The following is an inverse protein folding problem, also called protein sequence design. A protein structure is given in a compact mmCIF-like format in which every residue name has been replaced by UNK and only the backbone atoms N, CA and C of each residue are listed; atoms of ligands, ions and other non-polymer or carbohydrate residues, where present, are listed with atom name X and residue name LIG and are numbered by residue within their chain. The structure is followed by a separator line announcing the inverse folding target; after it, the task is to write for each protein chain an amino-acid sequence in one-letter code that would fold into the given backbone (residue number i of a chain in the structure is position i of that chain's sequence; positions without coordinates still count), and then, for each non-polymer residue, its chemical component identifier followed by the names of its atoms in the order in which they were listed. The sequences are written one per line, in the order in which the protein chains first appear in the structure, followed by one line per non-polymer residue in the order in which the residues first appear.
data_IF_937410571986
#
_entry.id   IF_937410571986
#
_cell.length_a   1.000
_cell.length_b   1.000
_cell.length_c   1.000
_cell.angle_alpha   90.00
_cell.angle_beta   90.00
_cell.angle_gamma   90.00
#
_symmetry.space_group_name_H-M   'P 1'
#
loop_
_entity.id
_entity.type
_entity.pdbx_description
1 polymer ?
#
# COMPACT_ATOMS: atom_id res chain seq x y z
N UNK A 1 7.33 29.50 12.73
CA UNK A 1 7.46 28.58 11.40
C UNK A 1 6.28 27.61 11.55
N UNK A 2 5.16 26.89 10.49
CA UNK A 2 5.23 25.72 10.33
C UNK A 2 5.92 24.77 10.59
N UNK A 3 6.47 23.85 11.51
CA UNK A 3 7.39 22.73 11.34
C UNK A 3 6.97 21.91 9.89
N UNK A 4 7.75 21.45 9.01
CA UNK A 4 7.06 20.39 7.93
C UNK A 4 7.28 18.97 8.23
N UNK A 5 6.20 18.28 7.49
CA UNK A 5 5.86 16.95 8.41
C UNK A 5 7.35 16.03 7.16
N UNK A 6 7.92 15.69 8.50
CA UNK A 6 9.29 14.55 8.53
C UNK A 6 8.95 13.15 9.11
N UNK A 7 8.24 12.33 8.33
CA UNK A 7 7.76 10.94 8.54
C UNK A 7 8.75 9.79 8.93
N UNK A 8 8.36 8.92 9.29
CA UNK A 8 9.34 7.23 9.44
C UNK A 8 7.99 6.60 9.81
N UNK A 9 7.98 5.12 8.56
CA UNK A 9 7.38 3.99 8.88
C UNK A 9 8.03 3.19 9.80
N UNK A 10 7.70 2.58 11.26
CA UNK A 10 8.44 1.77 11.76
C UNK A 10 7.35 0.64 12.74
N UNK A 11 7.70 -0.75 12.36
CA UNK A 11 7.13 -1.84 13.15
C UNK A 11 7.89 -2.14 14.60
N UNK A 12 6.71 -2.55 15.47
CA UNK A 12 7.14 -2.78 17.05
C UNK A 12 8.23 -3.37 17.02
N UNK A 13 8.61 -4.53 15.99
CA UNK A 13 10.36 -5.07 16.33
C UNK A 13 11.65 -4.27 16.95
N UNK A 14 11.32 -2.93 16.15
CA UNK A 14 12.87 -2.04 16.29
C UNK A 14 12.32 -1.05 17.69
N UNK A 15 11.31 -0.92 18.49
CA UNK A 15 11.31 -0.57 19.66
C UNK A 15 11.44 -1.59 20.68
N UNK A 16 11.24 -2.94 20.35
CA UNK A 16 11.42 -4.18 21.46
C UNK A 16 13.41 -4.17 21.52
N UNK A 17 13.68 -4.88 20.45
CA UNK A 17 15.36 -4.99 20.11
C UNK A 17 16.17 -3.36 20.30
N UNK A 18 15.51 -2.60 20.30
CA UNK A 18 16.35 -1.33 20.25
C UNK A 18 16.58 -0.45 21.49
N UNK A 19 14.79 -0.47 22.14
CA UNK A 19 14.44 0.66 22.67
C UNK A 19 13.83 1.82 22.37
N UNK A 20 12.62 2.14 23.43
CA UNK A 20 12.08 3.07 22.87
C UNK A 20 12.65 4.53 23.10
N UNK A 21 13.40 4.87 23.59
CA UNK A 21 13.89 5.97 24.08
C UNK A 21 14.98 6.25 22.82
N UNK A 22 15.80 5.11 22.76
CA UNK A 22 17.13 5.28 22.10
C UNK A 22 16.51 5.44 20.35
N UNK A 23 15.18 4.83 19.79
CA UNK A 23 15.09 5.10 18.61
C UNK A 23 14.58 6.22 18.54
N UNK A 24 14.06 6.70 19.23
CA UNK A 24 13.24 7.73 19.21
C UNK A 24 14.97 9.40 18.82
N UNK A 25 15.15 8.83 19.90
CA UNK A 25 16.93 10.07 19.60
C UNK A 25 17.44 9.68 18.50
N UNK A 26 17.66 8.70 18.08
CA UNK A 26 18.06 8.24 17.09
C UNK A 26 17.32 9.22 15.56
N UNK A 27 16.17 9.06 15.67
CA UNK A 27 15.14 9.17 14.56
C UNK A 27 14.84 10.89 14.97
N UNK A 28 15.15 11.37 15.79
CA UNK A 28 14.75 13.13 16.19
C UNK A 28 15.90 14.02 15.90
N UNK A 29 17.37 13.13 16.47
CA UNK A 29 18.49 13.82 16.88
C UNK A 29 19.28 13.57 15.44
N UNK A 30 19.32 12.66 14.78
CA UNK A 30 20.07 11.97 13.79
C UNK A 30 19.47 12.57 12.66
N UNK A 31 18.36 11.94 12.29
CA UNK A 31 17.08 12.32 10.98
C UNK A 31 16.49 13.43 10.72
N UNK A 32 16.07 14.06 11.69
CA UNK A 32 15.24 14.94 11.64
C UNK A 32 13.79 14.65 11.39
N UNK A 33 13.24 13.52 12.25
CA UNK A 33 11.54 13.11 12.36
C UNK A 33 11.01 13.46 13.63
N UNK A 34 10.19 13.94 13.05
CA UNK A 34 9.16 14.74 13.83
C UNK A 34 7.81 13.88 14.22
N UNK A 35 7.62 12.75 12.95
CA UNK A 35 6.47 11.91 13.05
C UNK A 35 6.76 10.72 12.96
N UNK A 36 6.34 9.40 13.85
CA UNK A 36 6.49 8.30 14.18
C UNK A 36 4.82 7.73 13.33
N UNK A 37 5.24 7.18 12.22
CA UNK A 37 4.26 6.27 11.59
C UNK A 37 4.20 4.69 11.89
N UNK A 38 3.59 3.98 12.67
CA UNK A 38 3.64 3.04 14.03
C UNK A 38 2.92 1.67 12.99
N UNK A 39 3.19 0.77 12.66
CA UNK A 39 2.52 -0.19 12.38
C UNK A 39 2.19 -1.08 13.71
N UNK A 40 0.74 -1.08 13.54
CA UNK A 40 -0.26 -1.45 14.91
C UNK A 40 -0.78 -2.76 14.45
N UNK A 41 -0.90 -3.04 13.38
CA UNK A 41 -1.76 -3.89 12.62
C UNK A 41 -1.32 -4.80 11.75
N UNK A 42 -0.85 -6.18 11.72
CA UNK A 42 -0.49 -6.21 10.77
C UNK A 42 0.17 -8.00 10.79
N UNK A 43 -0.04 -8.85 9.94
CA UNK A 43 0.95 -10.23 9.39
C UNK A 43 1.98 -10.15 8.41
N UNK A 44 2.51 -8.62 8.07
CA UNK A 44 3.34 -8.82 6.72
C UNK A 44 4.71 -8.65 7.49
N UNK A 45 5.74 -9.78 7.57
CA UNK A 45 6.93 -9.38 8.25
C UNK A 45 7.53 -7.95 7.52
N UNK A 46 7.79 -7.59 6.36
CA UNK A 46 7.82 -6.53 5.99
C UNK A 46 7.19 -5.26 6.59
N UNK A 47 6.81 -4.91 7.17
CA UNK A 47 6.18 -4.09 8.47
C UNK A 47 6.23 -4.19 10.36
N UNK A 48 6.33 -5.60 10.30
CA UNK A 48 6.31 -5.85 11.40
C UNK A 48 7.61 -6.17 12.02
N UNK A 49 7.94 -6.92 11.11
CA UNK A 49 9.17 -7.95 11.42
C UNK A 49 11.09 -7.06 11.08
N UNK A 50 11.97 -7.57 11.71
CA UNK A 50 13.46 -6.91 10.46
C UNK A 50 13.29 -7.32 9.52
N UNK A 51 14.40 -7.14 8.71
CA UNK A 51 14.57 -6.38 7.20
C UNK A 51 14.40 -7.91 6.46
N UNK A 52 13.62 -8.32 5.22
CA UNK A 52 13.21 -9.74 4.75
C UNK A 52 13.82 -9.87 3.75
N UNK A 53 14.90 -8.88 3.22
CA UNK A 53 15.85 -9.17 2.00
C UNK A 53 17.60 -9.19 2.82
N UNK A 54 17.17 -9.43 4.38
CA UNK A 54 18.85 -9.41 4.83
C UNK A 54 19.84 -10.10 3.74
N UNK A 55 19.34 -11.04 3.16
CA UNK A 55 20.38 -12.27 2.11
C UNK A 55 21.16 -11.60 1.08
N UNK A 56 20.63 -10.33 0.43
CA UNK A 56 20.55 -9.80 -0.82
C UNK A 56 21.43 -8.46 -0.32
N UNK A 57 20.37 -7.60 0.98
CA UNK A 57 21.22 -6.61 1.15
C UNK A 57 22.28 -6.22 2.45
N UNK A 58 22.20 -7.42 3.42
CA UNK A 58 22.63 -7.36 4.45
C UNK A 58 21.66 -6.93 5.80
N UNK A 59 22.36 -7.13 7.02
CA UNK A 59 21.82 -6.58 8.03
C UNK A 59 21.87 -4.62 7.88
N UNK A 60 21.24 -3.77 8.61
CA UNK A 60 21.18 -2.43 8.38
C UNK A 60 22.15 -2.58 9.66
N UNK A 61 22.74 -1.25 9.65
CA UNK A 61 24.20 -0.63 10.39
C UNK A 61 23.32 -0.27 11.86
N UNK A 62 22.17 -0.83 12.70
CA UNK A 62 21.45 -0.73 13.74
C UNK A 62 20.90 -2.03 13.85
N UNK A 63 20.41 -1.89 15.18
CA UNK A 63 19.49 -3.20 15.72
C UNK A 63 20.01 -4.49 15.65
N UNK A 64 20.06 -5.42 16.16
CA UNK A 64 20.36 -7.34 16.42
C UNK A 64 19.87 -7.34 14.92
N UNK A 65 21.32 -8.40 14.27
CA UNK A 65 21.75 -8.37 13.10
C UNK A 65 21.14 -9.84 12.66
N UNK A 66 20.15 -10.27 13.28
CA UNK A 66 19.54 -11.93 13.37
C UNK A 66 17.77 -11.32 12.90
N UNK A 67 17.67 -12.55 12.40
CA UNK A 67 15.92 -12.38 11.38
C UNK A 67 15.19 -12.73 12.71
N UNK A 68 14.03 -11.87 12.98
CA UNK A 68 12.96 -12.05 13.71
C UNK A 68 11.67 -13.04 12.93
N UNK A 69 11.35 -14.10 13.32
CA UNK A 69 10.13 -14.77 13.37
C UNK A 69 9.15 -14.24 13.62
N UNK A 70 8.16 -13.35 13.30
CA UNK A 70 6.83 -12.75 13.49
C UNK A 70 5.54 -13.27 12.69
N UNK A 71 4.81 -13.87 13.90
CA UNK A 71 3.21 -14.39 13.08
C UNK A 71 2.36 -13.41 12.99
N UNK A 72 2.23 -12.13 13.55
CA UNK A 72 2.02 -10.85 13.17
C UNK A 72 0.37 -10.75 14.07
N UNK A 73 -0.21 -10.20 13.84
CA UNK A 73 -1.72 -9.74 14.69
C UNK A 73 -1.37 -8.48 15.28
N UNK A 74 -2.80 -7.74 15.95
CA UNK A 74 -2.82 -6.53 16.59
C UNK A 74 -1.61 -6.37 17.98
N UNK A 75 -0.64 -5.18 18.04
CA UNK A 75 0.39 -5.29 18.84
C UNK A 75 -0.61 -4.54 20.31
N UNK A 76 -1.77 -4.13 19.94
CA UNK A 76 -2.29 -3.26 20.74
C UNK A 76 -2.88 -4.23 22.09
N UNK A 77 -3.51 -3.13 23.22
CA UNK A 77 -4.10 -3.78 24.59
C UNK A 77 -5.39 -4.32 24.05
N UNK A 78 -6.18 -5.71 24.43
CA UNK A 78 -7.33 -6.17 24.22
C UNK A 78 -8.55 -5.20 24.33
N UNK A 79 -9.38 -3.95 23.71
CA UNK A 79 -10.37 -3.53 24.48
C UNK A 79 -11.81 -4.04 23.73
N UNK A 80 -12.04 -5.20 24.53
CA UNK A 80 -13.23 -6.36 24.10
C UNK A 80 -14.36 -5.34 23.77
N UNK A 81 -14.35 -4.47 24.24
CA UNK A 81 -16.33 -3.22 23.98
C UNK A 81 -16.28 -2.87 22.49
N UNK A 82 -15.19 -2.59 21.46
CA UNK A 82 -14.69 -2.06 20.67
C UNK A 82 -15.61 -3.17 19.40
N UNK A 83 -14.76 -4.46 19.91
CA UNK A 83 -15.32 -5.52 19.33
C UNK A 83 -16.30 -6.24 19.47
N UNK A 84 -17.53 -6.02 20.15
CA UNK A 84 -18.80 -6.82 19.51
C UNK A 84 -19.51 -6.76 18.70
N UNK A 85 -19.74 -5.46 17.91
CA UNK A 85 -20.15 -5.73 16.65
C UNK A 85 -19.55 -6.82 15.21
N UNK A 86 -18.63 -7.04 15.53
CA UNK A 86 -18.18 -8.33 14.35
C UNK A 86 -17.89 -9.80 15.25
N UNK A 87 -17.46 -10.81 14.22
CA UNK A 87 -17.76 -11.59 14.51
C UNK A 87 -16.11 -11.93 14.37
N UNK A 88 -15.26 -11.42 14.07
CA UNK A 88 -14.06 -11.49 13.68
C UNK A 88 -13.21 -11.82 15.02
N UNK A 89 -12.50 -12.23 16.01
CA UNK A 89 -11.73 -12.17 17.23
C UNK A 89 -10.59 -13.03 17.32
N UNK A 90 -9.60 -13.14 18.10
CA UNK A 90 -8.33 -13.86 18.10
C UNK A 90 -7.12 -13.31 17.64
N UNK A 91 -7.63 -12.05 17.28
CA UNK A 91 -6.74 -11.14 16.00
C UNK A 91 -5.28 -10.71 16.55
N UNK A 92 -5.06 -10.81 17.90
CA UNK A 92 -4.17 -10.28 18.78
C UNK A 92 -2.74 -10.71 18.30
N UNK A 93 -1.29 -10.28 18.22
CA UNK A 93 -0.21 -10.97 17.51
C UNK A 93 0.44 -11.89 18.90
N UNK A 94 0.43 -13.41 18.68
CA UNK A 94 1.00 -14.11 19.52
C UNK A 94 2.56 -14.14 19.70
N UNK A 95 3.09 -13.00 19.17
CA UNK A 95 4.39 -12.96 19.08
C UNK A 95 5.28 -12.67 20.18
N UNK A 96 6.11 -13.24 20.87
CA UNK A 96 6.80 -13.42 22.16
C UNK A 96 7.10 -12.34 22.78
N UNK A 97 8.04 -11.29 21.54
CA UNK A 97 8.75 -10.07 21.89
C UNK A 97 7.72 -8.82 22.63
N UNK A 98 6.73 -9.35 21.90
CA UNK A 98 5.48 -8.20 22.25
C UNK A 98 4.41 -8.57 23.07
N UNK A 99 4.56 -10.16 23.82
CA UNK A 99 3.69 -10.48 24.79
C UNK A 99 3.18 -9.47 25.66
N UNK A 100 2.04 -9.53 26.50
CA UNK A 100 1.13 -8.56 27.66
C UNK A 100 1.88 -7.18 27.56
N UNK A 101 2.27 -6.61 26.01
CA UNK A 101 2.90 -5.22 25.92
C UNK A 101 1.72 -4.86 24.92
N UNK A 102 1.72 -3.09 24.90
CA UNK A 102 1.42 -2.48 23.81
C UNK A 102 2.10 -1.63 23.44
N UNK A 103 1.78 -1.38 21.96
CA UNK A 103 2.88 -0.79 21.11
C UNK A 103 2.79 0.83 21.23
N UNK A 104 1.86 1.41 21.65
CA UNK A 104 1.28 2.45 21.27
C UNK A 104 1.77 2.94 22.71
N UNK A 105 1.29 2.17 23.47
CA UNK A 105 1.67 3.03 25.39
C UNK A 105 2.70 3.05 25.77
N UNK A 106 3.61 1.72 24.84
CA UNK A 106 5.41 1.82 24.96
C UNK A 106 5.47 3.30 24.22
N UNK A 107 5.24 3.79 23.01
CA UNK A 107 5.42 4.63 22.12
C UNK A 107 5.33 6.10 22.55
N UNK A 108 4.30 6.35 22.20
CA UNK A 108 3.41 7.70 22.93
C UNK A 108 4.25 8.32 23.61
N UNK A 109 4.55 8.18 25.31
CA UNK A 109 5.35 8.79 25.76
C UNK A 109 6.39 9.46 25.77
N UNK A 110 7.24 8.79 24.96
CA UNK A 110 8.41 8.97 24.51
C UNK A 110 8.66 9.47 23.20
N UNK A 111 7.45 9.48 22.54
CA UNK A 111 7.51 10.59 21.55
C UNK A 111 6.90 11.94 21.82
N UNK A 112 6.09 11.72 22.62
CA UNK A 112 5.04 13.48 23.30
C UNK A 112 6.48 13.90 24.07
N UNK A 113 7.12 13.18 24.89
CA UNK A 113 8.40 14.15 25.75
C UNK A 113 9.70 14.57 24.48
N UNK A 114 9.38 14.74 23.35
CA UNK A 114 10.37 14.81 22.29
C UNK A 114 9.71 15.96 21.29
N UNK A 115 8.06 16.50 21.68
CA UNK A 115 7.50 17.02 21.14
C UNK A 115 6.86 16.45 19.02
N UNK A 116 7.04 15.01 19.29
CA UNK A 116 6.87 14.30 18.13
C UNK A 116 5.84 13.46 18.25
N UNK A 117 4.95 13.52 16.77
CA UNK A 117 3.82 12.86 16.51
C UNK A 117 3.38 11.38 16.56
N UNK A 118 2.92 10.75 16.27
CA UNK A 118 2.57 9.42 16.30
C UNK A 118 0.70 8.84 16.00
N UNK A 119 1.27 8.41 14.50
CA UNK A 119 0.02 8.56 13.28
C UNK A 119 0.24 6.50 13.60
N UNK A 120 -1.02 5.79 13.94
CA UNK A 120 -0.78 4.45 13.46
C UNK A 120 -0.85 4.14 12.28
N UNK A 121 0.06 3.64 11.11
CA UNK A 121 -0.46 2.93 10.17
C UNK A 121 -1.11 1.36 10.23
N UNK A 122 -2.32 1.29 9.40
CA UNK A 122 -3.07 0.78 9.12
C UNK A 122 -3.42 0.28 7.27
N UNK A 123 -3.09 -0.85 6.78
CA UNK A 123 -2.84 -1.66 5.69
C UNK A 123 -4.14 -2.63 5.34
N UNK A 124 -4.79 -2.39 4.25
CA UNK A 124 -5.87 -3.88 3.77
C UNK A 124 -5.59 -4.07 2.66
N UNK A 125 -5.59 -4.91 2.35
CA UNK A 125 -5.70 -6.59 3.37
C UNK A 125 -4.44 -6.51 3.98
N UNK A 126 -4.53 -6.95 5.29
CA UNK A 126 -3.62 -7.33 6.33
C UNK A 126 -2.45 -8.27 6.31
N UNK A 127 -2.74 -8.92 5.22
CA UNK A 127 -2.44 -10.57 4.50
C UNK A 127 -2.21 -10.80 2.93
N UNK A 128 -1.67 -10.22 2.13
CA UNK A 128 -1.81 -9.91 0.75
C UNK A 128 -0.06 -10.85 0.30
N UNK A 129 1.24 -10.81 0.95
CA UNK A 129 2.22 -11.68 0.37
C UNK A 129 2.02 -12.93 0.61
N UNK A 130 2.73 -13.54 -0.20
CA UNK A 130 3.09 -15.32 -0.36
C UNK A 130 4.29 -14.97 0.74
N UNK A 131 4.05 -16.11 1.60
CA UNK A 131 4.07 -16.65 2.60
C UNK A 131 3.86 -15.73 3.82
N UNK A 132 5.31 -15.21 4.44
CA UNK A 132 4.54 -14.48 6.00
C UNK A 132 3.54 -13.21 5.41
N UNK A 133 2.15 -13.78 5.72
CA UNK A 133 1.28 -12.91 5.89
C UNK A 133 0.75 -13.20 4.41
N UNK A 134 0.27 -14.38 4.11
CA UNK A 134 -0.55 -14.71 3.42
C UNK A 134 -1.85 -15.25 3.65
N UNK A 135 -3.04 -14.92 3.29
CA UNK A 135 -4.62 -15.09 4.30
C UNK A 135 -4.43 -16.75 4.13
N UNK A 136 -4.57 -17.68 4.08
CA UNK A 136 -4.11 -19.13 4.28
C UNK A 136 -3.12 -19.50 5.47
N UNK A 137 -2.59 -18.51 5.84
CA UNK A 137 -1.60 -18.68 6.85
C UNK A 137 -2.02 -17.77 7.94
N UNK A 138 -2.93 -17.09 7.92
CA UNK A 138 -3.30 -15.78 9.24
C UNK A 138 -4.14 -16.76 10.16
N UNK A 139 -4.34 -17.27 11.39
CA UNK A 139 -4.36 -17.71 12.43
C UNK A 139 -5.87 -17.24 13.09
N UNK A 140 -6.52 -16.21 12.23
CA UNK A 140 -7.77 -15.66 12.44
C UNK A 140 -8.78 -16.97 12.34
N UNK A 141 -9.53 -17.49 13.22
CA UNK A 141 -10.52 -18.06 13.18
C UNK A 141 -11.84 -18.12 12.77
N UNK A 142 -12.22 -18.88 11.45
CA UNK A 142 -13.33 -18.64 10.37
C UNK A 142 -12.95 -17.88 9.66
N UNK A 143 -11.65 -17.36 9.39
CA UNK A 143 -11.47 -16.12 8.24
C UNK A 143 -12.06 -16.29 6.62
N UNK A 144 -11.98 -17.53 6.57
CA UNK A 144 -12.04 -18.17 5.20
C UNK A 144 -13.91 -17.77 4.53
N UNK A 145 -14.33 -17.65 5.88
CA UNK A 145 -16.46 -17.42 5.77
C UNK A 145 -16.20 -15.79 5.91
N UNK A 146 -14.94 -15.32 5.70
CA UNK A 146 -15.32 -13.64 5.41
C UNK A 146 -14.13 -13.11 3.71
N UNK A 147 -14.33 -13.99 3.31
CA UNK A 147 -13.30 -14.05 1.79
C UNK A 147 -13.78 -14.00 0.95
N UNK A 148 -13.28 -13.61 -0.38
CA UNK A 148 -13.93 -13.40 -1.57
C UNK A 148 -14.08 -14.29 -1.91
N UNK A 149 -14.67 -14.03 -2.80
CA UNK A 149 -15.60 -15.61 -3.55
C UNK A 149 -15.70 -15.44 -5.30
N UNK A 150 -14.37 -16.18 -6.18
CA UNK A 150 -14.24 -15.84 -7.27
C UNK A 150 -15.84 -16.42 -8.42
N UNK A 151 -15.94 -15.76 -9.65
CA UNK A 151 -16.81 -15.80 -10.64
C UNK A 151 -17.36 -17.77 -10.29
N UNK A 152 -16.39 -18.65 -10.44
CA UNK A 152 -16.73 -20.20 -10.48
C UNK A 152 -16.92 -20.73 -8.83
N UNK A 153 -17.33 -19.45 -8.13
CA UNK A 153 -17.43 -19.98 -6.89
C UNK A 153 -16.19 -20.46 -5.26
N UNK A 154 -15.05 -20.65 -5.93
CA UNK A 154 -14.10 -20.37 -5.26
C UNK A 154 -13.47 -19.37 -4.47
N UNK A 155 -12.86 -19.64 -2.82
CA UNK A 155 -12.80 -18.84 -1.95
C UNK A 155 -11.34 -17.89 -2.38
N UNK A 156 -11.24 -17.00 -2.55
CA UNK A 156 -10.05 -16.34 -3.15
C UNK A 156 -8.79 -15.89 -2.22
N UNK A 157 -8.11 -15.10 -2.29
CA UNK A 157 -7.08 -14.46 -1.68
C UNK A 157 -7.15 -13.95 -0.86
N UNK A 158 -7.97 -12.30 -0.65
CA UNK A 158 -8.49 -11.51 -0.05
C UNK A 158 -9.89 -11.52 0.99
N UNK A 159 -9.89 -10.82 2.00
CA UNK A 159 -10.94 -10.39 2.77
C UNK A 159 -12.39 -10.37 1.57
N UNK A 160 -14.04 -10.26 1.85
CA UNK A 160 -14.49 -9.39 0.79
C UNK A 160 -14.98 -8.14 2.02
N UNK A 161 -14.72 -6.88 1.15
CA UNK A 161 -15.24 -5.40 1.61
C UNK A 161 -16.76 -5.05 1.68
N UNK A 162 -17.45 -6.13 1.42
CA UNK A 162 -18.86 -6.17 1.63
C UNK A 162 -19.41 -6.92 2.63
N UNK A 163 -18.41 -8.08 3.01
CA UNK A 163 -18.90 -8.59 4.26
C UNK A 163 -18.98 -7.61 5.59
N UNK A 164 -20.35 -8.04 6.04
CA UNK A 164 -20.45 -6.60 7.38
C UNK A 164 -19.63 -7.22 8.64
N UNK A 165 -19.17 -8.22 8.44
CA UNK A 165 -18.40 -8.72 9.79
C UNK A 165 -16.97 -8.52 9.69
N UNK A 166 -16.29 -8.42 8.49
CA UNK A 166 -14.98 -7.57 7.99
C UNK A 166 -15.24 -6.21 8.23
N UNK A 167 -16.06 -5.83 7.47
CA UNK A 167 -16.24 -4.16 7.30
C UNK A 167 -16.25 -3.71 8.87
N UNK A 168 -16.98 -4.12 9.79
CA UNK A 168 -17.02 -3.31 11.05
C UNK A 168 -15.83 -3.96 12.01
N UNK A 169 -15.71 -4.99 11.56
CA UNK A 169 -13.86 -4.94 12.53
C UNK A 169 -13.20 -3.99 12.07
N UNK A 170 -12.71 -3.39 10.86
CA UNK A 170 -11.90 -2.25 10.70
C UNK A 170 -12.42 -0.74 11.04
N UNK A 171 -14.31 -0.85 11.20
CA UNK A 171 -14.67 -0.42 11.83
C UNK A 171 -14.47 -0.20 13.38
N UNK A 172 -14.32 -0.82 14.06
CA UNK A 172 -14.00 -1.42 15.03
C UNK A 172 -13.27 -1.32 15.65
N UNK A 173 -11.31 -1.42 15.12
CA UNK A 173 -10.07 -1.52 14.74
C UNK A 173 -9.88 0.41 14.86
N UNK A 174 -10.27 0.49 13.74
CA UNK A 174 -10.43 2.44 13.87
C UNK A 174 -10.49 3.28 15.09
N UNK A 175 -12.05 2.62 15.68
CA UNK A 175 -12.43 2.91 16.58
C UNK A 175 -11.82 3.20 18.47
N UNK A 176 -11.22 1.95 17.91
CA UNK A 176 -10.40 1.56 19.80
C UNK A 176 -9.02 2.18 19.32
N UNK A 177 -8.13 2.42 18.24
CA UNK A 177 -7.26 3.46 18.46
C UNK A 177 -7.72 4.70 18.17
N UNK A 178 -8.39 5.46 17.91
CA UNK A 178 -8.78 7.18 18.11
C UNK A 178 -9.54 7.18 19.78
N UNK A 179 -10.03 6.25 20.10
CA UNK A 179 -11.02 6.35 21.25
C UNK A 179 -9.78 5.71 22.68
N UNK A 180 -8.88 4.62 22.31
CA UNK A 180 -8.15 4.55 23.45
C UNK A 180 -6.57 5.19 23.84
N UNK A 181 -6.14 5.88 23.00
CA UNK A 181 -4.78 5.98 22.81
C UNK A 181 -4.64 7.78 22.38
N UNK A 182 -3.85 8.90 22.92
CA UNK A 182 -3.52 9.72 22.67
C UNK A 182 -2.68 9.99 21.19
N UNK A 183 -3.14 9.57 19.84
CA UNK A 183 -2.65 9.52 18.83
C UNK A 183 -2.94 11.21 18.22
N UNK A 184 -2.45 11.22 17.10
CA UNK A 184 -2.48 12.57 15.92
C UNK A 184 -3.74 12.44 14.69
N UNK A 185 -3.87 10.75 14.66
CA UNK A 185 -4.45 10.47 13.24
C UNK A 185 -3.92 9.16 12.98
N UNK A 186 -4.26 8.70 11.70
CA UNK A 186 -4.27 7.41 11.19
C UNK A 186 -3.72 7.41 10.06
N UNK A 187 -2.98 7.27 9.54
CA UNK A 187 -2.61 6.34 7.76
C UNK A 187 -2.99 5.24 7.65
N UNK A 188 -3.98 5.27 6.21
CA UNK A 188 -4.54 4.29 5.94
C UNK A 188 -4.10 3.84 4.41
N UNK A 189 -3.85 2.24 4.14
CA UNK A 189 -3.59 1.73 2.71
C UNK A 189 -4.55 0.61 2.61
N UNK A 190 -5.05 0.87 1.18
CA UNK A 190 -5.69 0.06 0.91
C UNK A 190 -5.30 -0.41 -0.33
N UNK A 191 -4.45 -1.79 -0.68
CA UNK A 191 -3.88 -2.13 -1.68
C UNK A 191 -4.77 -3.70 -2.15
N UNK A 192 -5.69 -3.42 -3.12
CA UNK A 192 -6.26 -4.88 -3.66
C UNK A 192 -5.94 -4.86 -4.95
N UNK A 193 -6.63 -5.85 -5.88
CA UNK A 193 -6.70 -6.05 -7.14
C UNK A 193 -7.89 -6.09 -7.59
N UNK A 194 -8.78 -5.12 -8.17
CA UNK A 194 -9.46 -4.98 -8.92
C UNK A 194 -10.12 -6.63 -9.75
N UNK A 195 -11.05 -6.32 -10.48
CA UNK A 195 -11.70 -7.63 -11.07
C UNK A 195 -10.74 -7.45 -12.48
N UNK A 196 -10.69 -6.98 -13.18
CA UNK A 196 -9.88 -6.72 -14.22
C UNK A 196 -8.46 -6.93 -13.92
N UNK A 197 -7.64 -6.08 -12.66
CA UNK A 197 -6.06 -6.66 -12.58
C UNK A 197 -6.34 -8.27 -12.46
N UNK A 198 -7.31 -8.47 -11.74
CA UNK A 198 -7.15 -10.34 -11.31
C UNK A 198 -7.25 -10.59 -12.71
N UNK A 199 -8.39 -10.56 -14.21
CA UNK A 199 -7.60 -11.11 -14.94
C UNK A 199 -6.41 -11.04 -15.74
N UNK A 200 -5.72 -9.66 -15.62
CA UNK A 200 -4.79 -9.57 -16.62
C UNK A 200 -3.50 -10.24 -15.77
N UNK A 201 -3.71 -10.43 -14.44
CA UNK A 201 -3.02 -11.41 -13.54
C UNK A 201 -3.00 -12.66 -14.11
N UNK A 202 -3.88 -12.90 -14.49
CA UNK A 202 -4.61 -14.40 -15.18
C UNK A 202 -5.20 -15.59 -13.99
N UNK A 203 -5.85 -14.35 -12.77
CA UNK A 203 -6.51 -15.35 -11.67
C UNK A 203 -8.21 -14.93 -12.07
N UNK A 204 -8.79 -15.67 -11.62
CA UNK A 204 -10.46 -15.57 -11.85
C UNK A 204 -11.14 -14.29 -11.05
N UNK A 205 -11.86 -13.52 -11.47
CA UNK A 205 -12.11 -12.15 -11.09
C UNK A 205 -13.52 -12.85 -9.87
N UNK A 206 -13.17 -11.83 -9.05
CA UNK A 206 -14.54 -11.97 -7.54
C UNK A 206 -14.59 -10.41 -7.31
N UNK A 207 -15.95 -9.86 -6.74
CA UNK A 207 -16.34 -10.93 -5.99
C UNK A 207 -17.85 -11.31 -6.02
N UNK A 208 -18.19 -12.62 -6.02
CA UNK A 208 -19.86 -13.15 -5.94
C UNK A 208 -20.28 -14.20 -4.56
N UNK A 209 -19.37 -13.35 -3.71
CA UNK A 209 -20.70 -13.94 -1.96
C UNK A 209 -21.32 -13.57 -2.07
N UNK A 210 -22.47 -13.89 -1.18
CA UNK A 210 -23.61 -13.63 -1.08
C UNK A 210 -23.87 -12.04 -0.37
N UNK A 211 -22.71 -11.59 0.13
CA UNK A 211 -23.13 -9.65 0.43
C UNK A 211 -23.14 -9.41 -0.94
N UNK A 212 -22.05 -9.64 -1.72
CA UNK A 212 -21.71 -9.14 -3.03
C UNK A 212 -22.53 -9.25 -4.05
N UNK A 213 -23.42 -10.52 -3.90
CA UNK A 213 -24.92 -10.48 -4.89
C UNK A 213 -26.23 -9.82 -4.77
N UNK A 214 -26.57 -9.69 -3.63
CA UNK A 214 -27.03 -8.46 -2.41
C UNK A 214 -26.66 -7.20 -3.12
N UNK A 215 -25.27 -6.67 -2.81
CA UNK A 215 -24.92 -5.41 -3.15
C UNK A 215 -24.81 -4.68 -4.93
N UNK A 216 -24.77 -6.11 -5.55
CA UNK A 216 -24.54 -5.86 -6.87
C UNK A 216 -26.15 -5.81 -7.60
N UNK A 217 -27.03 -6.28 -7.30
CA UNK A 217 -28.51 -6.57 -7.29
C UNK A 217 -29.24 -5.47 -6.83
N UNK A 218 -29.08 -4.85 -5.62
CA UNK A 218 -29.10 -3.76 -5.09
C UNK A 218 -28.71 -1.63 -6.11
N UNK A 219 -27.11 -2.42 -6.17
CA UNK A 219 -26.44 -1.50 -7.24
C UNK A 219 -26.76 -1.44 -8.74
N UNK A 220 -28.17 -2.28 -8.92
CA UNK A 220 -28.64 -2.49 -10.61
C UNK A 220 -27.71 -3.44 -11.41
N UNK A 221 -26.86 -3.89 -10.98
CA UNK A 221 -25.71 -4.78 -11.43
C UNK A 221 -26.28 -6.12 -11.49
N UNK A 222 -26.44 -6.65 -12.61
CA UNK A 222 -26.91 -8.04 -12.90
C UNK A 222 -25.92 -9.12 -12.69
N UNK A 223 -25.86 -9.65 -11.13
CA UNK A 223 -25.03 -10.90 -11.05
C UNK A 223 -24.90 -11.68 -12.18
N UNK A 224 -25.70 -12.42 -12.70
CA UNK A 224 -26.10 -13.93 -13.46
C UNK A 224 -24.78 -13.62 -14.62
N UNK A 225 -25.24 -12.13 -15.08
CA UNK A 225 -24.88 -11.66 -16.64
C UNK A 225 -23.40 -11.31 -16.19
N UNK A 226 -23.15 -10.44 -15.03
CA UNK A 226 -21.75 -10.58 -14.72
C UNK A 226 -20.55 -11.63 -14.22
N UNK A 227 -21.16 -12.53 -13.94
CA UNK A 227 -20.82 -13.62 -14.04
C UNK A 227 -20.53 -14.67 -15.47
N UNK A 228 -21.62 -13.85 -16.02
CA UNK A 228 -21.07 -14.83 -17.76
C UNK A 228 -19.68 -13.83 -18.18
N UNK A 229 -20.26 -12.95 -18.20
CA UNK A 229 -19.03 -11.79 -18.85
C UNK A 229 -17.19 -12.14 -18.19
N UNK A 230 -17.30 -12.34 -16.59
CA UNK A 230 -16.00 -12.61 -16.42
C UNK A 230 -15.59 -14.23 -16.39
N UNK A 231 -16.21 -15.02 -16.57
CA UNK A 231 -16.33 -16.28 -17.58
C UNK A 231 -14.93 -15.74 -19.09
N UNK A 232 -16.51 -15.26 -19.82
CA UNK A 232 -15.68 -15.17 -20.88
C UNK A 232 -14.62 -13.94 -21.24
N UNK A 233 -14.33 -13.06 -20.44
CA UNK A 233 -13.38 -12.28 -20.07
C UNK A 233 -11.84 -13.02 -19.67
N UNK A 234 -12.27 -14.06 -18.35
CA UNK A 234 -10.97 -15.01 -17.87
C UNK A 234 -10.84 -16.15 -19.03
N UNK A 235 -11.61 -16.38 -19.66
CA UNK A 235 -10.94 -17.61 -20.71
C UNK A 235 -10.11 -16.29 -21.94
N UNK A 236 -10.79 -15.45 -22.25
CA UNK A 236 -9.52 -14.45 -22.96
C UNK A 236 -8.34 -14.39 -22.04
N UNK A 237 -8.15 -14.03 -21.28
CA UNK A 237 -6.71 -13.78 -20.88
C UNK A 237 -6.20 -14.87 -20.23
N UNK A 238 -6.69 -16.14 -20.18
CA UNK A 238 -6.12 -17.42 -20.21
C UNK A 238 -5.69 -17.51 -21.44
N UNK A 239 -6.28 -17.67 -22.31
CA UNK A 239 -5.64 -17.61 -23.63
C UNK A 239 -4.65 -17.02 -24.68
N UNK A 240 -4.67 -15.79 -24.18
CA UNK A 240 -3.56 -14.18 -24.20
C UNK A 240 -2.24 -15.34 -23.69
N UNK A 241 -2.76 -15.50 -22.63
CA UNK A 241 -1.34 -16.51 -21.46
C UNK A 241 -0.58 -17.18 -22.16
N UNK A 242 -1.39 -18.17 -22.63
CA UNK A 242 -1.23 -19.76 -23.16
C UNK A 242 -0.22 -19.42 -24.28
N UNK A 243 -0.46 -18.06 -24.78
CA UNK A 243 0.47 -17.93 -26.44
C UNK A 243 -0.78 -18.31 -27.40
N UNK A 244 -1.66 -18.33 -27.40
CA UNK A 244 -3.01 -18.29 -28.75
C UNK A 244 -2.68 -17.36 -29.66
N UNK A 245 -2.83 -17.96 -30.67
CA UNK A 245 -2.43 -16.91 -31.72
C UNK A 245 -4.38 -16.53 -32.06
N UNK A 246 -4.15 -15.23 -31.87
CA UNK A 246 -5.60 -14.74 -32.68
C UNK A 246 -5.60 -13.84 -33.55
N UNK A 247 -6.57 -14.04 -34.76
CA UNK A 247 -6.69 -13.31 -36.08
C UNK A 247 -6.10 -11.78 -36.09
N UNK A 248 -7.03 -11.09 -35.44
CA UNK A 248 -6.28 -9.21 -35.05
C UNK A 248 -5.89 -8.70 -34.49
N UNK A 249 -5.21 -9.72 -33.41
CA UNK A 249 -3.64 -9.76 -32.19
C UNK A 249 -5.03 -9.53 -30.91
N UNK A 250 -4.11 -9.98 -29.60
CA UNK A 250 -4.41 -10.04 -28.89
C UNK A 250 -5.06 -8.55 -28.20
N UNK A 251 -4.99 -7.21 -28.16
CA UNK A 251 -5.30 -6.42 -27.57
C UNK A 251 -6.69 -6.15 -28.68
N UNK A 252 -7.03 -5.91 -30.08
CA UNK A 252 -8.19 -6.21 -30.45
C UNK A 252 -8.93 -7.64 -30.17
N UNK A 253 -8.66 -7.91 -30.05
CA UNK A 253 -9.48 -9.49 -29.32
C UNK A 253 -9.84 -9.08 -28.20
N UNK A 254 -9.01 -8.40 -27.29
CA UNK A 254 -9.36 -8.03 -25.93
C UNK A 254 -10.88 -7.28 -25.60
N UNK A 255 -10.15 -6.02 -26.54
CA UNK A 255 -11.58 -4.87 -26.73
C UNK A 255 -13.09 -5.54 -27.38
N UNK A 256 -12.56 -6.40 -28.12
CA UNK A 256 -14.14 -6.93 -28.72
C UNK A 256 -14.56 -7.77 -27.78
N UNK A 257 -13.77 -8.25 -27.04
CA UNK A 257 -14.61 -9.34 -25.85
C UNK A 257 -15.23 -8.70 -24.77
N UNK A 258 -15.03 -7.46 -24.08
CA UNK A 258 -14.77 -6.43 -23.52
C UNK A 258 -16.10 -5.67 -23.61
N UNK A 259 -16.13 -5.85 -25.15
CA UNK A 259 -17.74 -4.87 -25.62
C UNK A 259 -18.62 -5.48 -26.27
N UNK A 260 -18.43 -6.61 -26.07
CA UNK A 260 -19.14 -7.41 -26.31
C UNK A 260 -19.90 -8.04 -25.07
N UNK A 261 -19.07 -7.71 -23.94
CA UNK A 261 -19.85 -7.96 -22.30
C UNK A 261 -19.27 -6.94 -21.29
N UNK A 262 -20.33 -5.76 -21.60
CA UNK A 262 -20.17 -4.55 -20.74
C UNK A 262 -20.90 -4.52 -19.65
N UNK A 263 -20.95 -5.77 -19.07
CA UNK A 263 -21.46 -5.69 -17.49
C UNK A 263 -20.06 -6.72 -16.73
N UNK A 264 -19.11 -6.88 -17.56
CA UNK A 264 -17.63 -6.58 -16.96
C UNK A 264 -17.76 -5.37 -16.29
N UNK A 265 -17.78 -4.30 -16.58
CA UNK A 265 -17.52 -3.26 -16.29
C UNK A 265 -18.21 -2.71 -15.26
N UNK A 266 -19.46 -2.95 -15.72
CA UNK A 266 -20.40 -2.84 -14.44
C UNK A 266 -19.70 -3.28 -12.98
N UNK A 267 -19.63 -4.75 -13.00
CA UNK A 267 -18.96 -5.49 -11.74
C UNK A 267 -17.19 -4.78 -11.17
N UNK A 268 -16.63 -4.23 -12.60
CA UNK A 268 -15.54 -3.45 -11.58
C UNK A 268 -15.80 -2.46 -11.44
N UNK A 269 -16.59 -1.44 -11.84
CA UNK A 269 -17.18 -0.04 -11.35
C UNK A 269 -17.88 -0.33 -9.81
N UNK A 270 -18.69 -1.45 -9.84
CA UNK A 270 -19.18 -1.34 -8.75
C UNK A 270 -18.28 -1.94 -7.48
N UNK A 271 -17.44 -2.56 -7.56
CA UNK A 271 -16.09 -3.10 -6.81
C UNK A 271 -15.23 -2.11 -6.20
N UNK A 272 -14.62 -1.10 -7.32
CA UNK A 272 -13.95 0.12 -7.51
C UNK A 272 -14.22 0.82 -6.27
N UNK A 273 -16.24 1.05 -6.66
CA UNK A 273 -16.59 2.21 -5.78
C UNK A 273 -16.58 1.63 -3.88
N UNK A 274 -16.87 0.44 -3.82
CA UNK A 274 -16.98 -0.19 -2.86
C UNK A 274 -15.79 -0.17 -1.84
N UNK A 275 -14.39 -0.42 -3.05
CA UNK A 275 -13.52 -0.08 -2.18
C UNK A 275 -12.86 0.99 -1.40
N UNK A 276 -13.49 2.16 -2.66
CA UNK A 276 -13.31 3.46 -2.39
C UNK A 276 -14.17 3.82 -0.91
N UNK A 277 -15.01 3.56 -0.57
CA UNK A 277 -16.55 3.43 0.11
C UNK A 277 -15.89 3.17 1.64
N UNK A 278 -14.84 2.66 1.76
CA UNK A 278 -14.02 2.20 3.13
C UNK A 278 -13.42 2.85 3.46
N UNK A 279 -12.65 3.65 2.35
CA UNK A 279 -11.73 4.88 2.79
C UNK A 279 -12.15 5.72 3.08
N UNK A 280 -14.21 6.44 3.12
CA UNK A 280 -14.35 7.43 3.06
C UNK A 280 -15.10 7.25 4.67
N UNK A 281 -15.79 5.76 4.84
CA UNK A 281 -16.19 5.40 6.03
C UNK A 281 -15.29 5.52 7.10
N UNK A 282 -14.13 4.94 6.56
CA UNK A 282 -12.96 5.01 8.19
C UNK A 282 -12.51 6.45 8.01
N UNK A 283 -12.43 7.42 6.92
CA UNK A 283 -12.65 9.05 7.45
C UNK A 283 -13.55 9.53 8.63
N UNK A 284 -14.47 9.30 7.75
CA UNK A 284 -15.49 9.80 8.51
C UNK A 284 -15.82 8.81 9.94
N UNK A 285 -15.45 8.05 9.76
CA UNK A 285 -15.46 7.53 11.63
C UNK A 285 -13.96 7.93 12.21
N UNK A 286 -13.13 8.43 12.04
CA UNK A 286 -11.96 9.14 12.89
C UNK A 286 -12.54 10.86 12.85
N UNK A 287 -13.01 11.38 11.84
CA UNK A 287 -13.79 12.62 12.38
C UNK A 287 -14.43 12.90 13.14
N UNK A 288 -15.64 11.30 13.47
CA UNK A 288 -16.31 11.41 14.20
C UNK A 288 -16.33 10.98 15.72
N UNK A 289 -14.48 10.30 15.77
CA UNK A 289 -14.18 10.20 16.76
C UNK A 289 -13.80 10.97 17.98
N UNK A 290 -12.88 11.63 16.84
CA UNK A 290 -12.12 13.24 17.26
C UNK A 290 -11.70 14.09 15.94
N UNK A 291 -12.38 15.18 15.88
CA UNK A 291 -12.22 15.86 14.15
C UNK A 291 -11.12 16.47 14.36
N UNK A 292 -9.90 16.79 15.44
CA UNK A 292 -8.91 17.02 15.38
C UNK A 292 -7.74 15.76 15.19
N UNK A 293 -8.05 14.52 14.91
CA UNK A 293 -7.07 13.60 14.52
C UNK A 293 -7.11 13.44 12.86
N UNK A 294 -5.57 13.14 12.42
CA UNK A 294 -5.23 13.84 10.90
C UNK A 294 -5.92 11.95 10.26
N UNK A 295 -6.45 11.93 9.18
CA UNK A 295 -6.25 10.70 8.31
C UNK A 295 -5.93 10.69 6.74
N UNK A 296 -4.90 10.46 6.91
CA UNK A 296 -3.99 9.86 5.38
C UNK A 296 -4.33 8.63 5.11
N UNK A 297 -4.15 9.19 3.29
CA UNK A 297 -4.25 7.94 2.38
C UNK A 297 -2.97 7.98 2.04
N UNK A 298 -2.00 6.54 2.30
CA UNK A 298 -0.88 6.16 1.48
C UNK A 298 -1.36 4.99 0.57
N UNK A 299 -0.77 5.75 -0.65
CA UNK A 299 -1.47 5.28 -1.96
C UNK A 299 -0.53 4.53 -2.86
N UNK A 300 -0.79 3.46 -3.47
CA UNK A 300 0.03 2.53 -3.96
C UNK A 300 0.61 2.83 -4.96
N UNK A 301 2.23 2.18 -5.17
CA UNK A 301 2.65 3.09 -6.48
C UNK A 301 2.06 2.13 -7.73
N UNK A 302 1.48 1.06 -7.66
CA UNK A 302 0.63 0.66 -8.56
C UNK A 302 0.14 1.82 -9.33
N UNK A 303 -0.79 2.91 -8.80
CA UNK A 303 -1.69 3.95 -9.19
C UNK A 303 -0.52 4.59 -9.74
N UNK A 304 0.41 4.59 -10.26
CA UNK A 304 1.46 5.69 -11.17
C UNK A 304 1.54 4.56 -12.18
N UNK A 305 1.95 3.21 -12.17
CA UNK A 305 2.48 2.42 -13.40
C UNK A 305 1.23 2.08 -14.12
N UNK A 306 0.04 1.62 -14.10
CA UNK A 306 -1.14 1.06 -14.83
C UNK A 306 -2.27 1.91 -14.93
N UNK A 307 -2.02 2.57 -16.62
CA UNK A 307 -3.35 3.45 -16.98
C UNK A 307 -4.75 3.20 -16.36
N UNK A 308 -5.05 1.34 -15.87
CA UNK A 308 -6.56 0.81 -16.03
C UNK A 308 -6.75 1.91 -14.51
N UNK A 309 -5.74 1.10 -13.64
CA UNK A 309 -5.30 1.81 -12.13
C UNK A 309 -5.43 2.75 -11.82
N UNK A 310 -4.24 4.04 -12.74
CA UNK A 310 -4.44 5.54 -12.56
C UNK A 310 -6.01 5.81 -12.84
N UNK A 311 -6.90 5.37 -14.00
CA UNK A 311 -8.01 6.03 -14.14
C UNK A 311 -8.95 5.87 -13.38
N UNK A 312 -9.15 4.60 -12.51
CA UNK A 312 -10.22 4.23 -11.11
C UNK A 312 -9.78 4.52 -10.45
N UNK A 313 -8.50 4.96 -9.75
CA UNK A 313 -8.45 6.19 -8.66
C UNK A 313 -8.03 7.50 -8.94
N UNK A 314 -9.07 8.65 -8.95
CA UNK A 314 -8.08 9.64 -9.52
C UNK A 314 -8.05 10.46 -8.20
N UNK A 315 -7.16 11.66 -8.05
CA UNK A 315 -6.74 12.15 -7.04
C UNK A 315 -7.95 13.07 -6.45
N UNK A 316 -8.46 13.67 -7.26
CA UNK A 316 -9.73 14.96 -6.80
C UNK A 316 -10.46 14.10 -5.65
N UNK A 317 -11.25 13.29 -5.93
CA UNK A 317 -12.10 12.56 -4.75
C UNK A 317 -11.68 12.66 -3.81
N UNK A 318 -10.24 12.15 -3.03
CA UNK A 318 -9.63 11.87 -2.11
C UNK A 318 -9.67 13.53 -1.69
N UNK A 319 -9.98 14.53 -2.00
CA UNK A 319 -10.21 15.53 -1.20
C UNK A 319 -10.84 15.25 -0.10
N UNK A 320 -12.41 14.50 -0.55
CA UNK A 320 -13.56 14.69 0.30
C UNK A 320 -13.38 13.62 1.42
N UNK A 321 -12.63 12.75 2.06
CA UNK A 321 -11.92 12.11 2.87
C UNK A 321 -10.48 11.60 2.79
N UNK A 322 -9.73 13.06 3.30
CA UNK A 322 -8.19 13.14 3.55
C UNK A 322 -8.10 14.14 4.09
N UNK A 323 -7.51 14.09 4.93
CA UNK A 323 -6.04 15.24 5.50
C UNK A 323 -4.75 15.73 4.91
N UNK A 324 -4.41 14.69 4.19
CA UNK A 324 -3.19 14.16 3.24
C UNK A 324 -3.05 13.08 2.40
N UNK A 325 -2.49 13.05 1.21
CA UNK A 325 -2.50 12.31 0.84
C UNK A 325 -0.58 11.82 0.72
N UNK A 326 -0.18 10.47 0.46
CA UNK A 326 0.84 10.01 0.31
C UNK A 326 0.75 8.82 -1.00
N UNK A 327 1.67 9.31 -2.09
CA UNK A 327 2.51 8.77 -2.98
C UNK A 327 3.33 8.18 -2.72
N UNK A 328 3.15 6.48 -2.89
CA UNK A 328 4.55 5.94 -2.72
C UNK A 328 5.54 6.16 -3.84
N UNK A 329 6.66 6.03 -3.95
CA UNK A 329 7.40 6.53 -4.69
C UNK A 329 9.06 5.76 -4.13
N UNK A 330 9.03 4.27 -4.19
CA UNK A 330 10.26 4.01 -3.85
C UNK A 330 10.89 4.06 -4.61
N UNK A 331 11.54 4.64 -5.23
CA UNK A 331 12.79 5.31 -6.31
C UNK A 331 13.57 3.82 -6.73
N UNK A 332 14.18 3.31 -6.10
CA UNK A 332 15.49 2.71 -6.56
C UNK A 332 14.49 1.18 -6.72
N UNK A 333 13.37 0.44 -6.29
CA UNK A 333 12.17 -0.58 -6.09
C UNK A 333 11.49 -0.70 -7.67
N UNK A 334 11.15 0.70 -7.68
CA UNK A 334 10.39 1.16 -8.84
C UNK A 334 10.41 0.74 -10.33
N UNK A 335 11.77 0.61 -10.80
CA UNK A 335 12.09 -0.30 -11.60
C UNK A 335 11.36 -1.47 -11.92
N UNK A 336 12.49 -2.39 -10.91
CA UNK A 336 11.36 -4.04 -11.11
C UNK A 336 9.94 -3.80 -10.81
N UNK A 337 9.14 -3.10 -9.83
CA UNK A 337 7.39 -3.14 -9.76
C UNK A 337 7.12 -2.93 -11.31
N UNK A 338 7.37 -1.69 -11.64
CA UNK A 338 6.87 -1.39 -13.11
C UNK A 338 6.66 -2.47 -14.02
N UNK A 339 8.56 -3.11 -14.39
CA UNK A 339 7.89 -4.32 -15.09
C UNK A 339 7.61 -5.40 -14.63
N UNK A 340 7.28 -5.36 -13.11
CA UNK A 340 6.27 -6.43 -13.16
C UNK A 340 4.86 -6.34 -13.67
N UNK A 341 4.32 -5.24 -13.26
CA UNK A 341 2.96 -4.72 -13.96
C UNK A 341 3.05 -4.86 -15.06
N UNK A 342 3.83 -4.37 -15.78
CA UNK A 342 4.21 -4.26 -17.65
C UNK A 342 4.19 -5.81 -17.98
N UNK A 343 4.90 -6.51 -17.75
CA UNK A 343 4.88 -8.06 -17.73
C UNK A 343 3.65 -8.47 -18.33
N UNK A 344 2.75 -8.28 -16.83
CA UNK A 344 1.38 -8.70 -16.98
C UNK A 344 0.54 -8.70 -18.30
N UNK A 345 0.52 -6.84 -18.67
CA UNK A 345 -0.13 -6.50 -19.80
C UNK A 345 0.58 -6.99 -20.67
N UNK A 346 2.06 -7.50 -21.06
CA UNK A 346 2.68 -7.99 -22.09
C UNK A 346 2.66 -9.56 -22.19
N UNK A 347 2.09 -10.61 -21.21
CA UNK A 347 1.17 -11.31 -21.36
C UNK A 347 0.15 -11.65 -21.86
N UNK A 348 -0.66 -10.62 -22.08
CA UNK A 348 -2.39 -10.65 -22.45
C UNK A 348 -2.30 -9.35 -23.29
N UNK A 349 -2.47 -7.99 -22.95
CA UNK A 349 -3.53 -7.01 -23.73
C UNK A 349 -2.55 -6.47 -25.13
N UNK A 350 -0.79 -6.54 -24.35
CA UNK A 350 -0.15 -5.44 -25.00
C UNK A 350 0.73 -7.12 -25.33
N UNK A 351 0.49 -8.08 -25.61
CA UNK A 351 1.31 -9.73 -26.06
C UNK A 351 2.13 -9.40 -27.40
N UNK A 352 1.47 -8.75 -27.95
CA UNK A 352 1.72 -8.37 -29.73
C UNK A 352 2.70 -7.26 -29.72
N UNK A 353 3.40 -6.63 -29.19
CA UNK A 353 4.05 -5.69 -28.59
C UNK A 353 5.53 -5.76 -28.15
N UNK A 354 6.28 -5.30 -28.46
CA UNK A 354 7.85 -5.76 -28.19
C UNK A 354 7.86 -4.52 -26.65
N UNK A 355 7.83 -5.25 -25.45
CA UNK A 355 8.48 -4.36 -24.09
C UNK A 355 9.32 -2.81 -24.35
N UNK A 356 10.33 -3.39 -25.34
CA UNK A 356 11.24 -1.76 -25.50
C UNK A 356 10.54 -0.87 -26.44
N UNK A 357 9.59 -1.25 -27.31
CA UNK A 357 8.98 -0.19 -28.42
C UNK A 357 7.57 0.51 -27.58
N UNK A 358 7.07 -0.39 -26.64
CA UNK A 358 5.56 -0.36 -25.64
C UNK A 358 6.06 1.04 -24.85
N UNK A 359 7.57 0.77 -24.03
CA UNK A 359 8.29 1.47 -22.75
C UNK A 359 7.74 2.77 -23.02
N UNK A 360 8.26 3.30 -24.01
CA UNK A 360 8.43 4.97 -24.44
C UNK A 360 6.97 5.63 -24.62
N UNK A 361 5.90 4.76 -25.24
CA UNK A 361 4.89 4.93 -25.44
C UNK A 361 3.84 5.22 -23.98
N UNK A 362 3.82 3.94 -23.28
CA UNK A 362 3.76 3.64 -21.92
C UNK A 362 4.25 5.05 -20.76
N UNK A 363 5.55 5.12 -20.73
CA UNK A 363 5.63 6.44 -20.19
C UNK A 363 4.92 7.74 -20.34
N UNK A 364 4.93 8.02 -21.63
CA UNK A 364 3.68 9.05 -22.58
C UNK A 364 2.83 9.23 -21.26
N UNK A 365 1.95 8.27 -21.70
CA UNK A 365 0.82 7.99 -20.83
C UNK A 365 0.69 8.01 -19.36
N UNK A 366 1.92 7.79 -18.57
CA UNK A 366 1.65 7.62 -17.05
C UNK A 366 2.03 8.89 -16.67
N UNK A 367 3.00 9.57 -17.35
CA UNK A 367 3.51 11.35 -17.07
C UNK A 367 4.99 10.66 -16.43
N UNK A 368 5.67 9.51 -17.86
CA UNK A 368 6.73 9.14 -17.01
C UNK A 368 8.31 9.41 -17.61
N UNK A 369 9.57 9.72 -17.72
CA UNK A 369 10.73 9.21 -18.35
C UNK A 369 11.76 9.07 -17.53
N UNK A 370 11.82 7.35 -17.99
CA UNK A 370 12.84 6.68 -16.91
C UNK A 370 13.82 5.88 -18.23
N UNK A 371 14.46 4.97 -17.49
CA UNK A 371 15.68 4.19 -17.90
C UNK A 371 15.00 3.59 -18.99
N UNK A 372 15.00 2.76 -20.18
CA UNK A 372 15.11 1.87 -20.69
C UNK A 372 14.41 0.44 -20.42
N UNK A 373 13.92 -0.59 -20.70
CA UNK A 373 13.01 -1.69 -20.81
C UNK A 373 14.06 -2.71 -19.91
N UNK A 374 15.37 -3.04 -20.59
CA UNK A 374 15.97 -4.08 -20.28
C UNK A 374 17.51 -3.19 -19.08
N UNK A 375 17.30 -2.01 -19.05
CA UNK A 375 18.18 -1.73 -18.19
C UNK A 375 17.55 -0.86 -16.49
N UNK A 376 15.90 -0.57 -16.73
CA UNK A 376 15.31 -0.18 -15.57
C UNK A 376 14.97 -1.31 -14.15
N UNK A 377 15.14 -2.09 -14.18
CA UNK A 377 15.55 -3.18 -13.03
C UNK A 377 16.94 -2.59 -12.24
N UNK A 378 17.85 -2.25 -12.99
CA UNK A 378 18.97 -2.45 -12.33
C UNK A 378 19.53 -0.52 -11.80
N UNK A 379 18.84 0.30 -12.48
CA UNK A 379 18.81 1.46 -12.71
C UNK A 379 17.65 2.01 -11.85
N UNK A 380 16.39 1.39 -11.30
CA UNK A 380 14.91 1.87 -10.47
C UNK A 380 14.57 3.37 -11.26
N UNK A 381 14.36 3.68 -10.76
CA UNK A 381 13.21 5.50 -11.41
C UNK A 381 14.24 6.33 -10.68
N UNK A 382 13.95 7.39 -11.50
CA UNK A 382 15.09 8.53 -11.43
C UNK A 382 14.18 8.99 -9.86
N UNK A 383 15.29 9.98 -9.04
CA UNK A 383 14.42 10.73 -7.80
C UNK A 383 13.94 12.00 -8.37
N UNK A 384 14.58 13.07 -9.79
CA UNK A 384 13.79 14.27 -10.43
C UNK A 384 12.48 14.42 -10.99
N UNK A 385 12.40 12.64 -11.88
CA UNK A 385 11.20 13.01 -13.32
C UNK A 385 10.11 11.63 -12.22
N UNK A 386 10.53 10.63 -11.64
CA UNK A 386 9.79 9.50 -10.39
C UNK A 386 9.04 10.72 -9.45
N UNK A 387 10.47 10.63 -8.29
CA UNK A 387 9.61 11.45 -6.98
C UNK A 387 9.32 12.89 -6.97
N UNK A 388 9.86 13.66 -8.01
CA UNK A 388 9.19 14.92 -8.23
C UNK A 388 8.37 15.04 -8.88
N UNK A 389 8.88 14.35 -9.70
CA UNK A 389 7.06 14.47 -11.00
C UNK A 389 5.89 13.74 -10.78
N UNK A 390 5.96 12.39 -9.63
CA UNK A 390 4.73 12.10 -9.13
C UNK A 390 4.41 13.39 -8.26
N UNK A 391 5.22 13.90 -7.01
CA UNK A 391 4.79 15.48 -6.65
C UNK A 391 4.07 15.98 -7.23
N UNK A 392 4.73 16.73 -8.22
CA UNK A 392 3.93 17.38 -8.91
C UNK A 392 2.86 17.93 -9.35
N UNK A 393 2.49 16.34 -10.37
CA UNK A 393 1.38 15.78 -10.91
C UNK A 393 0.49 15.71 -9.84
N UNK A 394 0.82 15.17 -8.91
CA UNK A 394 -0.63 14.71 -7.49
C UNK A 394 -1.04 16.27 -7.33
N UNK A 395 0.11 17.37 -6.79
CA UNK A 395 -0.51 18.58 -6.28
C UNK A 395 -1.72 19.24 -7.54
N UNK A 396 -0.96 19.13 -9.08
CA UNK A 396 -1.76 19.40 -10.01
C UNK A 396 -3.21 18.76 -10.09
N UNK A 397 -3.20 17.20 -9.52
CA UNK A 397 -4.41 16.67 -9.76
C UNK A 397 -5.05 17.17 -8.66
N UNK A 398 -4.89 17.47 -6.82
CA UNK A 398 -5.32 18.21 -6.07
C UNK A 398 -5.35 19.06 -6.41
N UNK A 399 -5.41 20.48 -7.13
CA UNK A 399 -5.68 21.80 -7.47
C UNK A 399 -4.57 22.53 -6.16
N UNK A 400 -3.81 21.69 -5.52
CA UNK A 400 -2.93 22.28 -3.99
C UNK A 400 -4.00 22.27 -2.91
N UNK A 401 -5.06 22.02 -3.10
CA UNK A 401 -6.12 22.02 -2.05
C UNK A 401 -5.66 20.85 -0.96
N UNK A 402 -4.80 19.94 -1.35
CA UNK A 402 -4.58 18.51 0.17
C UNK A 402 -2.82 18.69 -0.09
N UNK A 403 -2.54 18.55 1.13
CA UNK A 403 -1.00 18.50 1.58
C UNK A 403 -0.63 16.81 0.60
N UNK A 404 0.24 16.91 0.46
CA UNK A 404 1.36 16.11 -0.54
C UNK A 404 2.19 15.52 0.36
N UNK A 405 2.64 14.57 0.93
CA UNK A 405 3.56 13.35 1.57
C UNK A 405 4.26 12.64 0.88
N UNK A 406 5.58 13.41 0.38
CA UNK A 406 6.03 12.28 -0.62
C UNK A 406 6.85 11.08 0.47
N UNK A 407 6.25 9.82 -0.05
CA UNK A 407 6.55 8.23 0.31
C UNK A 407 8.11 7.90 -0.02
N UNK A 408 9.44 8.11 0.42
CA UNK A 408 10.53 8.15 0.24
C UNK A 408 10.57 6.60 0.20
N UNK A 409 11.44 5.93 -0.58
CA UNK A 409 11.83 4.60 -0.72
C UNK A 409 13.33 4.54 0.00
N UNK A 410 13.68 4.12 1.47
CA UNK A 410 15.12 4.24 2.09
C UNK A 410 14.91 2.58 2.49
N UNK A 411 16.04 1.46 1.50
CA UNK A 411 15.93 0.27 1.57
C UNK A 411 15.28 -0.59 1.82
N UNK A 412 14.10 -0.28 1.04
CA UNK A 412 12.73 -0.95 0.80
C UNK A 412 13.46 -2.65 0.24
N UNK A 413 13.20 -3.67 1.01
CA UNK A 413 13.36 -4.78 0.29
C UNK A 413 13.50 -5.33 -1.14
N UNK A 414 14.84 -6.00 -1.54
CA UNK A 414 14.88 -6.10 -2.81
C UNK A 414 14.44 -7.77 -2.93
N UNK A 415 14.26 -7.86 -4.07
CA UNK A 415 13.84 -9.38 -4.54
C UNK A 415 15.11 -10.40 -5.50
N UNK A 416 15.64 -9.53 -5.80
CA UNK A 416 17.02 -10.05 -6.84
C UNK A 416 18.14 -9.03 -6.39
N UNK A 417 19.69 -9.63 -6.29
CA UNK A 417 20.54 -8.99 -6.83
C UNK A 417 21.15 -7.94 -7.66
N UNK A 418 20.14 -8.51 -8.86
CA UNK A 418 19.85 -7.12 -9.83
C UNK A 418 19.06 -6.38 -9.93
N UNK A 419 18.33 -5.61 -8.63
CA UNK A 419 17.00 -4.68 -8.64
C UNK A 419 18.13 -3.48 -8.00
N UNK A 420 18.05 -2.78 -8.53
CA UNK A 420 18.97 -1.16 -7.96
C UNK A 420 18.69 -1.20 -6.34
N UNK A 421 19.85 -1.02 -6.18
CA UNK A 421 20.24 -0.97 -4.39
C UNK A 421 19.87 0.92 -4.21
N UNK A 422 18.91 0.49 -2.90
CA UNK A 422 19.38 2.28 -2.32
C UNK A 422 20.82 2.65 -1.80
N UNK A 423 21.06 3.94 -2.31
CA UNK A 423 21.94 4.90 -1.81
C UNK A 423 22.26 6.06 -0.93
N UNK A 424 23.01 6.34 -0.10
CA UNK A 424 23.21 7.75 0.25
C UNK A 424 22.05 8.62 -0.54
N UNK A 425 23.13 8.87 -1.81
CA UNK A 425 22.67 9.75 -2.62
C UNK A 425 21.09 9.87 -3.77
N UNK A 426 20.45 8.57 -3.62
CA UNK A 426 19.33 8.33 -3.84
C UNK A 426 18.09 9.48 -2.81
N UNK A 427 18.21 9.14 -1.85
CA UNK A 427 17.63 9.39 -0.93
C UNK A 427 17.75 10.75 -0.66
N UNK A 428 18.83 11.39 -0.98
CA UNK A 428 19.32 12.66 -0.83
C UNK A 428 18.39 13.27 -1.96
N UNK A 429 18.78 13.38 -2.97
CA UNK A 429 17.94 13.31 -4.33
C UNK A 429 16.64 13.23 -4.33
N UNK A 430 16.17 11.90 -3.59
CA UNK A 430 14.82 12.33 -4.08
C UNK A 430 13.73 13.17 -2.19
N UNK A 431 14.73 13.29 -1.26
CA UNK A 431 13.88 14.41 -0.29
C UNK A 431 13.80 15.72 -1.02
N UNK A 432 15.21 16.47 -1.93
CA UNK A 432 15.29 17.59 -2.65
C UNK A 432 14.42 17.73 -3.78
N UNK A 433 14.09 16.25 -4.55
CA UNK A 433 13.04 16.44 -5.48
C UNK A 433 11.57 16.84 -5.00
N UNK A 434 11.28 16.03 -3.73
CA UNK A 434 10.05 16.38 -3.25
C UNK A 434 10.00 17.46 -2.85
N UNK A 435 10.37 17.92 -2.21
CA UNK A 435 10.56 19.37 -1.88
C UNK A 435 10.16 20.51 -2.27
N UNK A 436 11.46 20.61 -3.70
CA UNK A 436 11.71 21.54 -4.56
C UNK A 436 10.22 21.44 -5.67
N UNK A 437 9.76 20.43 -5.65
CA UNK A 437 7.73 20.52 -6.30
C UNK A 437 6.74 20.51 -5.42
N UNK A 438 7.15 21.49 -4.51
CA UNK A 438 5.92 21.39 -3.36
C UNK A 438 5.36 20.42 -2.68
N UNK A 439 6.45 19.34 -2.25
CA UNK A 439 5.64 18.83 -0.86
C UNK A 439 5.32 19.52 0.54
N UNK A 440 4.71 18.95 0.73
CA UNK A 440 4.44 19.25 1.96
C UNK A 440 4.96 18.89 3.39
N UNK A 441 5.54 17.28 3.25
CA UNK A 441 6.74 16.70 3.34
C UNK A 441 6.59 15.74 2.91
N UNK A 442 7.62 14.48 3.66
CA UNK A 442 8.22 13.59 3.22
C UNK A 442 7.98 12.07 4.53
N UNK A 443 7.77 11.03 3.74
CA UNK A 443 7.96 9.85 5.16
C UNK A 443 8.68 8.75 4.43
N UNK A 444 9.93 8.60 5.25
CA UNK A 444 10.88 7.50 5.03
C UNK A 444 9.79 6.17 5.10
N UNK A 445 9.99 5.15 3.93
CA UNK A 445 9.32 3.57 3.80
C UNK A 445 9.72 2.77 3.40
N UNK A 446 9.98 1.74 3.31
CA UNK A 446 8.64 1.43 4.00
C UNK A 446 8.71 0.69 6.09
N UNK A 447 9.78 0.52 6.22
CA UNK A 447 9.74 -0.07 7.80
C UNK A 447 11.55 0.96 7.95
N UNK A 448 11.80 1.01 9.37
CA UNK A 448 13.11 1.93 9.82
C UNK A 448 13.95 0.49 10.27
N UNK A 449 13.33 -1.25 10.39
CA UNK A 449 13.97 -2.34 10.80
C UNK A 449 14.54 -2.71 9.38
N UNK A 450 14.84 -2.32 8.24
CA UNK A 450 15.25 -2.45 6.90
C UNK A 450 16.04 -1.05 6.78
N UNK A 451 16.14 -0.33 7.28
CA UNK A 451 17.05 0.94 6.66
C UNK A 451 18.24 0.99 7.37
N UNK A 452 19.29 1.33 6.26
CA UNK A 452 20.52 1.99 7.32
C UNK A 452 20.30 3.40 7.57
N UNK A 453 20.86 3.75 8.75
CA UNK A 453 20.76 5.12 8.83
C UNK A 453 22.19 5.90 8.54
N UNK A 454 23.02 5.27 7.83
CA UNK A 454 23.99 5.90 6.33
C UNK A 454 22.94 6.43 5.81
N UNK A 455 22.08 5.75 5.12
CA UNK A 455 21.31 6.05 3.84
C UNK A 455 20.54 7.13 4.54
N UNK A 456 19.66 7.20 5.75
CA UNK A 456 18.94 8.49 6.47
C UNK A 456 19.55 9.57 6.76
N UNK A 457 21.19 9.30 7.12
CA UNK A 457 22.10 10.27 6.83
C UNK A 457 21.87 11.25 5.77
N UNK A 458 21.71 10.86 4.94
CA UNK A 458 21.74 11.87 3.70
C UNK A 458 20.25 12.28 3.62
N UNK A 459 18.93 11.73 3.90
CA UNK A 459 17.63 12.43 3.93
C UNK A 459 17.90 13.80 5.20
N UNK A 460 18.81 13.48 6.19
CA UNK A 460 18.90 14.20 7.34
C UNK A 460 19.88 15.55 6.17
N UNK A 461 20.77 15.40 5.46
CA UNK A 461 21.43 16.05 5.41
C UNK A 461 20.83 17.12 4.27
N UNK A 462 20.04 16.50 3.45
CA UNK A 462 18.89 17.09 2.09
C UNK A 462 18.06 18.54 3.08
N UNK A 463 17.66 17.97 4.22
CA UNK A 463 16.07 18.34 5.20
C UNK A 463 17.36 19.69 5.98
N UNK A 464 18.67 19.75 5.89
CA UNK A 464 19.31 20.55 7.20
C UNK A 464 19.38 22.04 5.69
N UNK A 465 19.76 21.48 4.52
CA UNK A 465 20.12 22.41 3.45
C UNK A 465 19.08 22.84 2.95
N UNK A 466 17.75 22.37 3.17
CA UNK A 466 16.48 22.57 2.31
C UNK A 466 15.86 23.67 3.95
N UNK A 467 16.58 23.60 5.11
CA UNK A 467 16.34 24.75 6.45
C UNK A 467 14.72 24.08 7.09
N UNK A 468 14.91 22.56 7.29
CA UNK A 468 13.89 21.97 7.50
C UNK A 468 14.47 21.90 9.01
#
# INVERSE_FOLDING_TARGET
MNERFVGIQIGPASFVDEGVDAVLDTLQERVGVNVILLGTVSWLGLKIGRSISWRIDGWPDHGVPEPLEVQGGSYLADHPEFYRNTSITNFRAPDEAMRDRDILEMVIPGARARGMKVIPELMEPLFKYAGHGSANTVQIPNLVQYMEVDYLGRIGGAPCQENPAYRTWWHALIEDHCRSYDIDGIMWCNERRSPLDQLVTGMAPGCFCRHCLVAMSAGGVDPEAARRACSLLHSYFRRARAGEHFTDGALITGLRVLLDNPEFLLLERHWVRRNKDLDRELYGLVKWCDPALEFGLNVWNRNHFNPFRKAQWPWAETKDYADWVKPITYQHQSGGIYLGEMKQLHATLLRDLAPAEMTPIMYRILGLDEAPWDELMGAGMRPSTYVGGQCRDTIEALDGELPVLMGIGVDAPRSSPDQAACTPEIVYESVHAAYSNGAAGVIYSPNYASMRLTNLDAGARALAELGI
#
